data_IF_164802783683
#
_entry.id   IF_164802783683
#
_cell.length_a   1.000
_cell.length_b   1.000
_cell.length_c   1.000
_cell.angle_alpha   90.00
_cell.angle_beta   90.00
_cell.angle_gamma   90.00
#
_symmetry.space_group_name_H-M   'P 1'
#
loop_
_entity.id
_entity.type
_entity.pdbx_description
1 polymer ?
2 non-polymer ?
3 water ?
#
# COMPACT_ATOMS: atom_id res chain seq x y z
N UNK A 19 -16.61 -5.24 28.31
CA UNK A 19 -16.10 -6.60 28.25
C UNK A 19 -14.68 -6.69 28.81
N UNK A 20 -13.98 -5.55 28.83
CA UNK A 20 -12.60 -5.52 29.30
C UNK A 20 -11.68 -6.42 28.50
N UNK A 21 -11.82 -6.42 27.18
CA UNK A 21 -11.13 -7.38 26.33
C UNK A 21 -11.20 -6.90 24.89
N UNK A 22 -10.12 -7.08 24.16
CA UNK A 22 -10.03 -6.66 22.76
C UNK A 22 -10.31 -7.87 21.88
N UNK A 23 -11.45 -7.86 21.20
CA UNK A 23 -11.91 -8.99 20.40
C UNK A 23 -11.61 -8.74 18.94
N UNK A 24 -10.72 -9.54 18.37
CA UNK A 24 -10.37 -9.48 16.95
C UNK A 24 -11.00 -10.68 16.26
N UNK A 25 -11.81 -10.41 15.24
CA UNK A 25 -12.42 -11.45 14.42
C UNK A 25 -11.73 -11.46 13.06
N UNK A 26 -11.23 -12.63 12.67
CA UNK A 26 -10.52 -12.80 11.41
C UNK A 26 -11.36 -13.65 10.47
N UNK A 27 -11.49 -13.22 9.22
CA UNK A 27 -12.31 -13.89 8.23
C UNK A 27 -11.52 -14.09 6.94
N UNK A 28 -11.99 -15.02 6.10
CA UNK A 28 -11.51 -15.14 4.74
C UNK A 28 -10.90 -16.50 4.46
N UNK A 29 -9.85 -16.51 3.63
CA UNK A 29 -9.31 -17.69 3.00
C UNK A 29 -8.00 -18.10 3.68
N UNK A 30 -7.12 -18.79 2.93
CA UNK A 30 -5.92 -19.38 3.50
C UNK A 30 -4.90 -18.34 3.98
N UNK A 31 -4.93 -17.13 3.42
CA UNK A 31 -4.01 -16.10 3.89
C UNK A 31 -4.31 -15.69 5.33
N UNK A 32 -5.59 -15.71 5.71
CA UNK A 32 -5.96 -15.42 7.09
C UNK A 32 -5.80 -16.64 7.98
N UNK A 33 -5.93 -17.84 7.41
CA UNK A 33 -5.64 -19.06 8.16
C UNK A 33 -4.16 -19.22 8.45
N UNK A 34 -3.30 -18.60 7.64
CA UNK A 34 -1.87 -18.72 7.82
C UNK A 34 -1.21 -19.85 7.06
N UNK A 35 -1.83 -20.33 5.98
CA UNK A 35 -1.26 -21.44 5.22
C UNK A 35 0.05 -21.03 4.56
N UNK A 36 1.09 -21.83 4.76
CA UNK A 36 2.41 -21.55 4.26
C UNK A 36 3.39 -21.05 5.31
N UNK A 37 2.89 -20.64 6.47
CA UNK A 37 3.76 -20.20 7.56
C UNK A 37 4.34 -21.41 8.27
N UNK A 38 5.66 -21.38 8.50
CA UNK A 38 6.32 -22.48 9.21
C UNK A 38 5.68 -22.71 10.57
N UNK A 39 5.60 -21.66 11.39
CA UNK A 39 4.81 -21.70 12.60
C UNK A 39 3.33 -21.52 12.26
N UNK A 40 2.48 -21.69 13.25
CA UNK A 40 1.07 -21.47 13.04
C UNK A 40 0.62 -20.03 13.20
N UNK A 41 1.56 -19.08 13.22
CA UNK A 41 1.22 -17.71 13.54
C UNK A 41 0.38 -17.07 12.44
N UNK A 42 0.91 -17.04 11.22
CA UNK A 42 0.30 -16.25 10.16
C UNK A 42 0.42 -14.77 10.47
N UNK A 43 -0.13 -13.94 9.57
CA UNK A 43 -0.04 -12.50 9.78
C UNK A 43 -0.83 -12.06 11.01
N UNK A 44 -1.81 -12.85 11.45
CA UNK A 44 -2.59 -12.50 12.63
C UNK A 44 -1.70 -12.49 13.87
N UNK A 45 -0.86 -13.52 14.00
CA UNK A 45 -0.03 -13.63 15.20
C UNK A 45 0.96 -12.49 15.34
N UNK A 46 1.60 -12.09 14.23
CA UNK A 46 2.52 -10.96 14.29
C UNK A 46 1.78 -9.65 14.52
N UNK A 47 0.52 -9.58 14.11
CA UNK A 47 -0.30 -8.42 14.43
C UNK A 47 -0.56 -8.33 15.93
N UNK A 48 -0.90 -9.46 16.54
CA UNK A 48 -1.17 -9.48 17.98
C UNK A 48 0.09 -9.17 18.78
N UNK A 49 1.25 -9.65 18.30
CA UNK A 49 2.51 -9.37 18.98
C UNK A 49 2.75 -7.87 19.08
N UNK A 50 2.46 -7.13 18.00
CA UNK A 50 2.64 -5.69 18.02
C UNK A 50 1.57 -4.99 18.84
N UNK A 51 0.34 -5.50 18.82
CA UNK A 51 -0.71 -4.90 19.62
C UNK A 51 -0.45 -5.05 21.12
N UNK A 52 0.25 -6.11 21.51
CA UNK A 52 0.57 -6.32 22.92
C UNK A 52 1.72 -5.44 23.40
N UNK A 53 2.33 -4.66 22.51
CA UNK A 53 3.25 -3.62 22.96
C UNK A 53 2.53 -2.36 23.41
N UNK A 54 1.24 -2.24 23.10
CA UNK A 54 0.48 -1.03 23.38
C UNK A 54 -0.34 -1.10 24.65
N UNK A 55 -0.74 -2.29 25.08
CA UNK A 55 -1.60 -2.41 26.25
C UNK A 55 -1.48 -3.81 26.84
N UNK A 56 -1.77 -3.91 28.13
CA UNK A 56 -1.87 -5.19 28.82
C UNK A 56 -3.29 -5.75 28.80
N UNK A 57 -4.23 -5.07 28.16
CA UNK A 57 -5.60 -5.55 28.08
C UNK A 57 -5.63 -6.85 27.27
N UNK A 58 -6.33 -7.88 27.73
CA UNK A 58 -6.34 -9.16 27.01
C UNK A 58 -6.82 -9.01 25.57
N UNK A 59 -6.09 -9.62 24.65
CA UNK A 59 -6.41 -9.60 23.24
C UNK A 59 -6.79 -11.02 22.81
N UNK A 60 -8.01 -11.19 22.33
CA UNK A 60 -8.55 -12.49 21.95
C UNK A 60 -8.83 -12.49 20.45
N UNK A 61 -8.40 -13.56 19.78
CA UNK A 61 -8.55 -13.69 18.34
C UNK A 61 -9.54 -14.81 18.05
N UNK A 62 -10.54 -14.50 17.23
CA UNK A 62 -11.50 -15.48 16.74
C UNK A 62 -11.28 -15.61 15.24
N UNK A 63 -10.55 -16.65 14.84
CA UNK A 63 -10.19 -16.86 13.43
C UNK A 63 -11.21 -17.82 12.81
N UNK A 64 -12.04 -17.28 11.92
CA UNK A 64 -13.06 -18.05 11.22
C UNK A 64 -12.68 -18.35 9.77
N UNK A 65 -11.39 -18.21 9.43
CA UNK A 65 -10.97 -18.38 8.05
C UNK A 65 -11.02 -19.85 7.64
N UNK A 66 -11.33 -20.08 6.37
CA UNK A 66 -11.33 -21.40 5.75
C UNK A 66 -10.47 -21.33 4.50
N UNK A 67 -9.58 -22.30 4.33
CA UNK A 67 -8.54 -22.20 3.31
C UNK A 67 -9.15 -22.01 1.91
N UNK A 68 -10.11 -22.85 1.53
CA UNK A 68 -10.65 -22.79 0.20
C UNK A 68 -11.85 -21.86 0.04
N UNK A 69 -11.96 -20.87 0.92
CA UNK A 69 -13.13 -20.00 0.91
C UNK A 69 -13.05 -19.00 -0.24
N UNK A 70 -14.17 -18.82 -0.94
CA UNK A 70 -14.34 -17.80 -1.96
C UNK A 70 -15.28 -16.72 -1.42
N UNK A 71 -15.46 -15.66 -2.21
CA UNK A 71 -16.30 -14.54 -1.77
C UNK A 71 -17.75 -14.96 -1.58
N UNK A 72 -18.24 -15.90 -2.40
CA UNK A 72 -19.61 -16.37 -2.23
C UNK A 72 -19.78 -17.24 -0.99
N UNK A 73 -18.75 -18.03 -0.66
CA UNK A 73 -18.82 -18.82 0.56
C UNK A 73 -18.72 -17.97 1.81
N UNK A 74 -17.91 -16.91 1.77
CA UNK A 74 -17.81 -16.02 2.91
C UNK A 74 -19.13 -15.30 3.17
N UNK A 75 -19.80 -14.85 2.10
CA UNK A 75 -21.11 -14.23 2.25
C UNK A 75 -22.10 -15.22 2.86
N UNK A 76 -22.08 -16.47 2.39
CA UNK A 76 -22.96 -17.49 2.97
C UNK A 76 -22.57 -17.81 4.41
N UNK A 77 -21.26 -17.82 4.70
CA UNK A 77 -20.82 -18.08 6.07
C UNK A 77 -21.32 -17.00 7.02
N UNK A 78 -21.29 -15.74 6.58
CA UNK A 78 -21.77 -14.63 7.40
C UNK A 78 -23.28 -14.65 7.62
N UNK A 79 -23.98 -15.65 7.06
CA UNK A 79 -25.39 -15.82 7.33
C UNK A 79 -25.73 -16.72 8.49
N UNK A 80 -24.72 -17.36 9.09
CA UNK A 80 -24.94 -18.22 10.25
C UNK A 80 -25.12 -17.38 11.49
N UNK A 81 -26.09 -17.77 12.33
CA UNK A 81 -26.42 -16.96 13.50
C UNK A 81 -25.27 -16.90 14.49
N UNK A 82 -24.58 -18.02 14.72
CA UNK A 82 -23.45 -18.02 15.63
C UNK A 82 -22.31 -17.16 15.10
N UNK A 83 -22.07 -17.21 13.79
CA UNK A 83 -21.04 -16.36 13.19
C UNK A 83 -21.41 -14.89 13.34
N UNK A 84 -22.68 -14.55 13.13
CA UNK A 84 -23.11 -13.16 13.27
C UNK A 84 -22.99 -12.67 14.70
N UNK A 85 -23.20 -13.56 15.68
CA UNK A 85 -23.04 -13.17 17.07
C UNK A 85 -21.60 -12.78 17.39
N UNK A 86 -20.63 -13.45 16.74
CA UNK A 86 -19.23 -13.13 16.98
C UNK A 86 -18.77 -11.91 16.19
N UNK A 87 -19.40 -11.62 15.06
CA UNK A 87 -19.08 -10.41 14.31
C UNK A 87 -19.53 -9.17 15.10
N UNK A 88 -20.69 -9.24 15.73
CA UNK A 88 -21.21 -8.09 16.47
C UNK A 88 -20.37 -7.78 17.71
N UNK A 89 -19.70 -8.77 18.28
CA UNK A 89 -18.84 -8.55 19.43
C UNK A 89 -17.46 -8.04 19.06
N UNK A 90 -17.12 -8.01 17.78
CA UNK A 90 -15.75 -7.69 17.38
C UNK A 90 -15.44 -6.21 17.61
N UNK A 91 -14.28 -5.96 18.22
CA UNK A 91 -13.71 -4.63 18.26
C UNK A 91 -12.85 -4.32 17.05
N UNK A 92 -12.54 -5.33 16.24
CA UNK A 92 -11.64 -5.20 15.11
C UNK A 92 -11.85 -6.38 14.18
N UNK A 93 -11.93 -6.13 12.88
CA UNK A 93 -12.17 -7.16 11.88
C UNK A 93 -11.06 -7.10 10.84
N UNK A 94 -10.44 -8.25 10.56
CA UNK A 94 -9.39 -8.39 9.57
C UNK A 94 -9.77 -9.53 8.65
N UNK A 95 -9.51 -9.37 7.35
CA UNK A 95 -9.99 -10.36 6.40
C UNK A 95 -9.17 -10.33 5.11
N UNK A 96 -9.12 -11.48 4.45
CA UNK A 96 -8.59 -11.63 3.10
C UNK A 96 -9.54 -12.51 2.31
N UNK A 97 -10.09 -11.99 1.22
CA UNK A 97 -11.02 -12.75 0.40
C UNK A 97 -10.86 -12.31 -1.05
N UNK A 98 -11.04 -13.25 -1.96
CA UNK A 98 -10.94 -12.99 -3.39
C UNK A 98 -9.82 -13.73 -4.09
N UNK A 99 -8.78 -14.14 -3.35
CA UNK A 99 -7.70 -14.89 -3.99
C UNK A 99 -8.18 -16.20 -4.57
N UNK A 100 -9.10 -16.87 -3.89
CA UNK A 100 -9.67 -18.11 -4.43
C UNK A 100 -10.65 -17.82 -5.56
N UNK A 101 -11.25 -16.62 -5.56
CA UNK A 101 -12.09 -16.23 -6.70
C UNK A 101 -11.27 -16.08 -7.97
N UNK A 102 -10.04 -15.55 -7.84
CA UNK A 102 -9.16 -15.28 -8.98
C UNK A 102 -8.39 -16.53 -9.43
N UNK A 103 -7.82 -17.27 -8.48
CA UNK A 103 -7.05 -18.48 -8.79
C UNK A 103 -7.88 -19.68 -8.37
N UNK A 104 -8.78 -20.11 -9.25
CA UNK A 104 -9.66 -21.23 -8.94
C UNK A 104 -9.08 -22.58 -9.32
N UNK A 105 -8.25 -22.62 -10.36
CA UNK A 105 -7.64 -23.87 -10.80
C UNK A 105 -6.13 -23.80 -10.88
N UNK A 108 -1.66 -21.00 -11.32
CA UNK A 108 -2.26 -21.16 -12.64
C UNK A 108 -3.47 -20.25 -12.80
N UNK A 109 -3.32 -19.23 -13.64
CA UNK A 109 -4.38 -18.25 -13.87
C UNK A 109 -5.08 -18.55 -15.18
N UNK A 110 -6.42 -18.50 -15.16
CA UNK A 110 -7.21 -18.82 -16.34
C UNK A 110 -6.93 -17.84 -17.47
N UNK A 111 -6.62 -18.38 -18.65
CA UNK A 111 -6.25 -17.59 -19.82
C UNK A 111 -7.45 -17.13 -20.63
N UNK A 112 -8.65 -17.17 -20.04
CA UNK A 112 -9.87 -16.78 -20.73
C UNK A 112 -10.36 -15.45 -20.17
N UNK A 113 -10.52 -14.46 -21.05
CA UNK A 113 -10.93 -13.13 -20.59
C UNK A 113 -12.40 -13.11 -20.21
N UNK A 114 -13.24 -13.90 -20.88
CA UNK A 114 -14.66 -13.92 -20.57
C UNK A 114 -14.90 -14.54 -19.19
N UNK A 115 -14.22 -15.64 -18.88
CA UNK A 115 -14.33 -16.22 -17.55
C UNK A 115 -13.73 -15.32 -16.48
N UNK A 116 -12.68 -14.57 -16.84
CA UNK A 116 -12.05 -13.68 -15.87
C UNK A 116 -12.94 -12.49 -15.55
N UNK A 117 -13.62 -11.94 -16.57
CA UNK A 117 -14.52 -10.81 -16.32
C UNK A 117 -15.70 -11.23 -15.46
N UNK A 118 -16.24 -12.44 -15.69
CA UNK A 118 -17.39 -12.90 -14.92
C UNK A 118 -16.99 -13.20 -13.48
N UNK A 119 -15.78 -13.75 -13.28
CA UNK A 119 -15.34 -14.05 -11.92
C UNK A 119 -15.11 -12.76 -11.12
N UNK A 120 -14.62 -11.71 -11.78
CA UNK A 120 -14.43 -10.43 -11.10
C UNK A 120 -15.78 -9.78 -10.80
N UNK A 121 -16.74 -9.90 -11.72
CA UNK A 121 -18.05 -9.31 -11.50
C UNK A 121 -18.77 -9.98 -10.33
N UNK A 122 -18.71 -11.32 -10.25
CA UNK A 122 -19.28 -12.01 -9.11
C UNK A 122 -18.57 -11.61 -7.82
N UNK A 123 -17.24 -11.51 -7.87
CA UNK A 123 -16.48 -11.20 -6.67
C UNK A 123 -16.80 -9.81 -6.14
N UNK A 124 -16.89 -8.81 -7.04
CA UNK A 124 -17.19 -7.46 -6.60
C UNK A 124 -18.60 -7.38 -6.02
N UNK A 125 -19.56 -8.07 -6.65
CA UNK A 125 -20.91 -8.07 -6.14
C UNK A 125 -20.99 -8.74 -4.77
N UNK A 126 -20.27 -9.85 -4.59
CA UNK A 126 -20.25 -10.51 -3.29
C UNK A 126 -19.52 -9.66 -2.25
N UNK A 127 -18.41 -9.04 -2.64
CA UNK A 127 -17.64 -8.23 -1.69
C UNK A 127 -18.45 -7.06 -1.17
N UNK A 128 -19.22 -6.41 -2.05
CA UNK A 128 -20.06 -5.29 -1.61
C UNK A 128 -21.14 -5.75 -0.65
N UNK A 129 -21.72 -6.94 -0.89
CA UNK A 129 -22.71 -7.47 0.03
C UNK A 129 -22.08 -7.93 1.34
N UNK A 130 -20.82 -8.37 1.29
CA UNK A 130 -20.12 -8.76 2.51
C UNK A 130 -19.85 -7.53 3.38
N UNK A 131 -19.36 -6.45 2.78
CA UNK A 131 -19.11 -5.22 3.54
C UNK A 131 -20.39 -4.68 4.14
N UNK A 132 -21.50 -4.72 3.38
CA UNK A 132 -22.76 -4.19 3.89
C UNK A 132 -23.28 -5.04 5.05
N UNK A 133 -23.15 -6.36 4.95
CA UNK A 133 -23.61 -7.23 6.02
C UNK A 133 -22.77 -7.06 7.27
N UNK A 134 -21.45 -6.92 7.12
CA UNK A 134 -20.60 -6.70 8.28
C UNK A 134 -20.95 -5.39 8.97
N UNK A 135 -21.26 -4.34 8.20
CA UNK A 135 -21.58 -3.06 8.79
C UNK A 135 -22.94 -3.07 9.47
N UNK A 136 -23.88 -3.87 8.98
CA UNK A 136 -25.16 -4.02 9.67
C UNK A 136 -24.98 -4.75 10.99
N UNK A 137 -24.07 -5.74 11.03
CA UNK A 137 -23.82 -6.48 12.26
C UNK A 137 -22.94 -5.69 13.23
N UNK A 138 -22.05 -4.84 12.71
CA UNK A 138 -21.11 -4.11 13.55
C UNK A 138 -20.80 -2.78 12.86
N UNK A 139 -21.43 -1.71 13.34
CA UNK A 139 -21.27 -0.40 12.71
C UNK A 139 -19.99 0.31 13.14
N UNK A 140 -19.36 -0.12 14.21
CA UNK A 140 -18.23 0.61 14.80
C UNK A 140 -16.87 0.02 14.45
N UNK A 141 -16.76 -1.30 14.43
CA UNK A 141 -15.44 -1.94 14.32
C UNK A 141 -14.79 -1.62 12.97
N UNK A 142 -13.52 -1.24 13.02
CA UNK A 142 -12.75 -1.00 11.80
C UNK A 142 -12.51 -2.33 11.09
N UNK A 143 -12.73 -2.34 9.78
CA UNK A 143 -12.55 -3.54 8.95
C UNK A 143 -11.29 -3.35 8.12
N UNK A 144 -10.33 -4.24 8.30
CA UNK A 144 -9.08 -4.20 7.53
C UNK A 144 -9.18 -5.24 6.41
N UNK A 145 -9.32 -4.74 5.18
CA UNK A 145 -9.50 -5.57 4.00
C UNK A 145 -8.15 -5.65 3.29
N UNK A 146 -7.47 -6.79 3.44
CA UNK A 146 -6.08 -6.94 3.01
C UNK A 146 -6.04 -7.40 1.56
N UNK A 147 -5.32 -6.67 0.71
CA UNK A 147 -5.26 -6.95 -0.70
C UNK A 147 -4.32 -8.09 -1.06
N UNK A 148 -4.19 -8.30 -2.37
CA UNK A 148 -3.46 -9.43 -2.93
C UNK A 148 -2.08 -9.00 -3.45
N UNK A 149 -1.21 -9.99 -3.61
CA UNK A 149 0.12 -9.82 -4.15
C UNK A 149 0.28 -10.73 -5.37
N UNK A 150 1.38 -10.56 -6.09
CA UNK A 150 1.68 -11.37 -7.26
C UNK A 150 2.77 -12.36 -6.91
N UNK A 151 2.38 -13.61 -6.69
CA UNK A 151 3.34 -14.66 -6.37
C UNK A 151 4.10 -15.15 -7.61
N UNK A 152 3.43 -15.19 -8.76
CA UNK A 152 4.04 -15.61 -10.01
C UNK A 152 4.78 -14.49 -10.73
N UNK A 153 5.38 -13.56 -9.98
CA UNK A 153 6.09 -12.42 -10.56
C UNK A 153 7.45 -12.79 -11.13
N UNK A 154 7.84 -14.06 -11.08
CA UNK A 154 9.11 -14.52 -11.61
C UNK A 154 8.96 -15.48 -12.78
N UNK A 155 7.75 -15.62 -13.32
CA UNK A 155 7.49 -16.49 -14.46
C UNK A 155 7.46 -15.66 -15.74
N UNK A 156 7.27 -16.34 -16.87
CA UNK A 156 7.17 -15.64 -18.15
C UNK A 156 5.86 -14.89 -18.27
N UNK A 157 4.78 -15.41 -17.67
CA UNK A 157 3.50 -14.73 -17.64
C UNK A 157 3.34 -13.84 -16.42
N UNK A 158 4.44 -13.28 -15.92
CA UNK A 158 4.38 -12.42 -14.74
C UNK A 158 3.74 -11.07 -15.04
N UNK A 159 3.93 -10.56 -16.24
CA UNK A 159 3.36 -9.26 -16.60
C UNK A 159 1.85 -9.31 -16.61
N UNK A 160 1.27 -10.36 -17.20
CA UNK A 160 -0.18 -10.49 -17.23
C UNK A 160 -0.75 -10.69 -15.83
N UNK A 161 -0.03 -11.40 -14.96
CA UNK A 161 -0.54 -11.67 -13.61
C UNK A 161 -0.49 -10.42 -12.75
N UNK A 162 0.56 -9.60 -12.91
CA UNK A 162 0.63 -8.35 -12.15
C UNK A 162 -0.50 -7.41 -12.53
N UNK A 163 -0.83 -7.34 -13.83
CA UNK A 163 -1.89 -6.45 -14.27
C UNK A 163 -3.24 -6.88 -13.73
N UNK A 164 -3.51 -8.20 -13.76
CA UNK A 164 -4.80 -8.70 -13.30
C UNK A 164 -4.92 -8.55 -11.78
N UNK A 165 -3.84 -8.82 -11.05
CA UNK A 165 -3.88 -8.68 -9.59
C UNK A 165 -4.10 -7.23 -9.21
N UNK A 166 -3.36 -6.30 -9.84
CA UNK A 166 -3.53 -4.89 -9.54
C UNK A 166 -4.91 -4.39 -9.96
N UNK A 167 -5.49 -4.97 -11.01
CA UNK A 167 -6.84 -4.59 -11.42
C UNK A 167 -7.87 -5.00 -10.36
N UNK A 168 -7.72 -6.21 -9.81
CA UNK A 168 -8.66 -6.65 -8.78
C UNK A 168 -8.48 -5.88 -7.48
N UNK A 169 -7.24 -5.54 -7.13
CA UNK A 169 -6.99 -4.75 -5.93
C UNK A 169 -7.64 -3.37 -6.04
N UNK A 170 -7.62 -2.77 -7.24
CA UNK A 170 -8.26 -1.48 -7.43
C UNK A 170 -9.76 -1.59 -7.19
N UNK A 171 -10.40 -2.61 -7.76
CA UNK A 171 -11.84 -2.79 -7.56
C UNK A 171 -12.18 -3.12 -6.12
N UNK A 173 -10.56 -1.92 -3.37
CA UNK A 173 -10.50 -0.67 -2.62
C UNK A 173 -11.62 0.28 -3.03
N UNK A 174 -12.08 0.20 -4.28
CA UNK A 174 -13.21 1.03 -4.70
C UNK A 174 -14.48 0.61 -3.97
N UNK A 175 -14.67 -0.69 -3.77
CA UNK A 175 -15.82 -1.16 -2.99
C UNK A 175 -15.67 -0.75 -1.53
N UNK A 176 -14.45 -0.82 -0.99
CA UNK A 176 -14.24 -0.45 0.40
C UNK A 176 -14.47 1.05 0.62
N UNK A 177 -14.24 1.87 -0.40
CA UNK A 177 -14.44 3.31 -0.28
C UNK A 177 -15.91 3.70 -0.13
N UNK A 178 -16.84 2.77 -0.38
CA UNK A 178 -18.26 3.05 -0.25
C UNK A 178 -18.78 2.86 1.17
N UNK A 179 -17.93 2.41 2.09
CA UNK A 179 -18.32 2.16 3.46
C UNK A 179 -17.35 2.82 4.43
N UNK A 180 -17.85 3.31 5.56
CA UNK A 180 -16.96 3.99 6.52
C UNK A 180 -16.11 3.01 7.30
N UNK A 181 -14.85 3.41 7.52
CA UNK A 181 -13.91 2.67 8.36
C UNK A 181 -13.64 1.27 7.83
N UNK A 182 -13.54 1.14 6.51
CA UNK A 182 -13.09 -0.09 5.87
C UNK A 182 -11.81 0.26 5.12
N UNK A 183 -10.68 -0.22 5.63
CA UNK A 183 -9.36 0.15 5.13
C UNK A 183 -8.83 -0.97 4.24
N UNK A 184 -8.60 -0.65 2.97
CA UNK A 184 -7.98 -1.59 2.04
C UNK A 184 -6.48 -1.56 2.26
N UNK A 185 -5.95 -2.63 2.86
CA UNK A 185 -4.52 -2.72 3.18
C UNK A 185 -3.82 -3.41 2.03
N UNK A 186 -2.88 -2.75 1.34
CA UNK A 186 -2.18 -3.40 0.23
C UNK A 186 -1.03 -4.26 0.71
N UNK A 187 -0.77 -5.33 -0.05
CA UNK A 187 0.39 -6.19 0.17
C UNK A 187 1.23 -6.37 -1.09
N UNK A 188 0.86 -5.73 -2.20
CA UNK A 188 1.53 -5.97 -3.47
C UNK A 188 3.01 -5.60 -3.39
N UNK A 189 3.32 -4.43 -2.83
CA UNK A 189 4.71 -3.98 -2.77
C UNK A 189 5.53 -4.79 -1.78
N UNK A 190 4.90 -5.49 -0.85
CA UNK A 190 5.64 -6.33 0.10
C UNK A 190 6.31 -7.50 -0.58
N UNK A 191 5.85 -7.90 -1.77
CA UNK A 191 6.39 -9.03 -2.51
C UNK A 191 6.99 -8.61 -3.84
N UNK A 192 7.31 -7.33 -4.01
CA UNK A 192 7.77 -6.83 -5.30
C UNK A 192 9.21 -7.23 -5.59
N UNK A 193 10.06 -7.21 -4.56
CA UNK A 193 11.49 -7.48 -4.72
C UNK A 193 11.81 -8.85 -4.14
N UNK A 194 12.43 -9.70 -4.97
CA UNK A 194 12.82 -11.06 -4.59
C UNK A 194 11.65 -11.80 -3.94
N UNK A 195 10.63 -12.04 -4.77
CA UNK A 195 9.35 -12.53 -4.26
C UNK A 195 9.51 -13.91 -3.62
N UNK A 196 10.36 -14.77 -4.19
CA UNK A 196 10.48 -16.13 -3.68
C UNK A 196 11.12 -16.18 -2.30
N UNK A 197 11.78 -15.10 -1.87
CA UNK A 197 12.28 -15.04 -0.50
C UNK A 197 11.15 -15.00 0.52
N UNK A 198 9.93 -14.66 0.09
CA UNK A 198 8.79 -14.53 0.99
C UNK A 198 7.65 -15.47 0.63
N UNK A 199 7.93 -16.53 -0.12
CA UNK A 199 6.92 -17.48 -0.55
C UNK A 199 7.17 -18.86 0.04
N UNK A 200 6.09 -19.62 0.16
CA UNK A 200 6.15 -21.00 0.60
C UNK A 200 6.66 -21.88 -0.55
N UNK A 201 6.83 -23.18 -0.27
CA UNK A 201 7.34 -24.10 -1.30
C UNK A 201 6.39 -24.23 -2.48
N UNK A 202 5.11 -23.88 -2.30
CA UNK A 202 4.16 -23.92 -3.41
C UNK A 202 4.29 -22.72 -4.34
N UNK A 203 5.15 -21.75 -4.02
CA UNK A 203 5.35 -20.55 -4.81
C UNK A 203 4.04 -19.78 -5.01
N UNK A 204 3.14 -19.88 -4.03
CA UNK A 204 1.82 -19.28 -4.12
C UNK A 204 1.45 -18.64 -2.79
N UNK A 205 1.54 -19.42 -1.71
CA UNK A 205 1.30 -18.92 -0.36
C UNK A 205 2.56 -18.25 0.18
N UNK A 206 2.41 -17.33 1.13
CA UNK A 206 3.61 -16.73 1.76
C UNK A 206 4.24 -17.70 2.73
N UNK A 207 5.50 -17.41 3.07
CA UNK A 207 6.19 -18.17 4.09
C UNK A 207 6.12 -17.41 5.41
N UNK A 208 6.94 -17.83 6.38
CA UNK A 208 6.97 -17.17 7.67
C UNK A 208 7.34 -15.69 7.54
N UNK A 209 8.34 -15.39 6.71
CA UNK A 209 8.78 -14.01 6.56
C UNK A 209 7.73 -13.17 5.83
N UNK A 210 7.05 -13.76 4.85
CA UNK A 210 6.03 -13.02 4.12
C UNK A 210 4.86 -12.64 5.00
N UNK A 211 4.39 -13.58 5.84
CA UNK A 211 3.30 -13.26 6.76
C UNK A 211 3.73 -12.24 7.80
N UNK A 212 4.99 -12.26 8.21
CA UNK A 212 5.47 -11.29 9.19
C UNK A 212 5.40 -9.87 8.64
N UNK A 213 5.73 -9.69 7.36
CA UNK A 213 5.65 -8.36 6.76
C UNK A 213 4.21 -7.90 6.63
N UNK A 214 3.29 -8.82 6.31
CA UNK A 214 1.88 -8.46 6.23
C UNK A 214 1.35 -8.10 7.61
N UNK A 215 1.69 -8.89 8.63
CA UNK A 215 1.16 -8.65 9.96
C UNK A 215 1.69 -7.37 10.58
N UNK A 216 2.97 -7.06 10.34
CA UNK A 216 3.53 -5.82 10.87
C UNK A 216 2.96 -4.59 10.17
N UNK A 217 2.62 -4.70 8.89
CA UNK A 217 2.00 -3.58 8.19
C UNK A 217 0.60 -3.31 8.71
N UNK A 218 -0.19 -4.36 8.94
CA UNK A 218 -1.54 -4.18 9.48
C UNK A 218 -1.48 -3.64 10.90
N UNK A 219 -0.52 -4.11 11.70
CA UNK A 219 -0.44 -3.69 13.10
C UNK A 219 -0.10 -2.21 13.22
N UNK A 220 0.77 -1.70 12.33
CA UNK A 220 1.14 -0.29 12.38
C UNK A 220 -0.01 0.63 12.01
N UNK A 221 -1.09 0.10 11.45
CA UNK A 221 -2.30 0.88 11.18
C UNK A 221 -3.25 0.91 12.37
N UNK A 222 -2.96 0.14 13.43
CA UNK A 222 -3.83 0.01 14.59
C UNK A 222 -3.19 0.75 15.75
N UNK A 223 -3.90 1.74 16.29
CA UNK A 223 -3.46 2.48 17.46
C UNK A 223 -4.56 2.42 18.50
N UNK A 224 -4.29 1.75 19.62
CA UNK A 224 -5.21 1.68 20.74
C UNK A 224 -4.99 2.88 21.65
N UNK A 225 -6.08 3.39 22.21
CA UNK A 225 -6.01 4.56 23.09
C UNK A 225 -6.89 4.39 24.33
N UNK B 19 31.66 6.24 -3.01
CA UNK B 19 32.62 5.55 -2.15
C UNK B 19 32.04 4.26 -1.59
N UNK B 20 32.71 3.71 -0.58
CA UNK B 20 32.22 2.54 0.13
C UNK B 20 31.19 2.93 1.18
N UNK B 21 30.09 3.55 0.72
CA UNK B 21 29.04 4.02 1.61
C UNK B 21 27.70 3.84 0.93
N UNK B 22 26.64 3.96 1.71
CA UNK B 22 25.28 3.82 1.21
C UNK B 22 24.78 5.19 0.77
N UNK B 23 24.52 5.34 -0.54
CA UNK B 23 24.16 6.62 -1.14
C UNK B 23 22.67 6.59 -1.47
N UNK B 24 21.90 7.42 -0.77
CA UNK B 24 20.46 7.57 -1.01
C UNK B 24 20.25 8.92 -1.70
N UNK B 25 19.71 8.88 -2.91
CA UNK B 25 19.36 10.09 -3.66
C UNK B 25 17.86 10.25 -3.61
N UNK B 26 17.40 11.42 -3.18
CA UNK B 26 15.99 11.71 -2.99
C UNK B 26 15.57 12.80 -3.97
N UNK B 27 14.48 12.53 -4.71
CA UNK B 27 13.98 13.43 -5.73
C UNK B 27 12.51 13.73 -5.45
N UNK B 28 11.99 14.73 -6.17
CA UNK B 28 10.56 15.01 -6.16
C UNK B 28 10.25 16.38 -5.58
N UNK B 29 9.08 16.48 -4.96
CA UNK B 29 8.50 17.74 -4.52
C UNK B 29 8.69 17.92 -3.01
N UNK B 30 7.81 18.71 -2.39
CA UNK B 30 7.99 19.09 -0.99
C UNK B 30 7.77 17.92 -0.04
N UNK B 31 7.10 16.86 -0.48
CA UNK B 31 6.96 15.67 0.37
C UNK B 31 8.32 15.05 0.65
N UNK B 32 9.25 15.16 -0.29
CA UNK B 32 10.60 14.66 -0.08
C UNK B 32 11.48 15.64 0.68
N UNK B 33 11.12 16.93 0.69
CA UNK B 33 11.82 17.91 1.50
C UNK B 33 11.45 17.84 2.97
N UNK B 34 10.39 17.11 3.32
CA UNK B 34 9.97 17.02 4.71
C UNK B 34 9.14 18.18 5.19
N UNK B 35 8.52 18.94 4.28
CA UNK B 35 7.71 20.09 4.66
C UNK B 35 6.50 19.65 5.48
N UNK B 36 6.46 20.05 6.75
CA UNK B 36 5.35 19.69 7.62
C UNK B 36 5.80 19.13 8.95
N UNK B 37 6.89 18.37 8.95
CA UNK B 37 7.39 17.76 10.17
C UNK B 37 8.02 18.81 11.07
N UNK B 38 7.55 18.89 12.31
CA UNK B 38 8.13 19.83 13.27
C UNK B 38 9.62 19.56 13.46
N UNK B 39 9.98 18.29 13.66
CA UNK B 39 11.37 17.90 13.60
C UNK B 39 11.85 17.91 12.16
N UNK B 40 13.12 18.26 11.97
CA UNK B 40 13.70 18.36 10.63
C UNK B 40 13.62 17.08 9.82
N UNK B 41 13.38 15.94 10.45
CA UNK B 41 13.32 14.67 9.73
C UNK B 41 12.03 14.56 8.93
N UNK B 42 12.16 14.45 7.61
CA UNK B 42 11.05 14.05 6.76
C UNK B 42 10.89 12.54 6.82
N UNK B 43 10.30 11.99 5.78
CA UNK B 43 10.22 10.53 5.71
C UNK B 43 11.58 9.89 5.46
N UNK B 44 12.53 10.64 4.90
CA UNK B 44 13.87 10.10 4.68
C UNK B 44 14.58 9.88 6.01
N UNK B 45 14.30 10.73 7.00
CA UNK B 45 14.95 10.58 8.29
C UNK B 45 14.61 9.25 8.96
N UNK B 46 13.35 8.85 8.90
CA UNK B 46 12.96 7.56 9.45
C UNK B 46 13.43 6.40 8.57
N UNK B 47 13.64 6.64 7.28
CA UNK B 47 14.30 5.66 6.44
C UNK B 47 15.70 5.35 6.97
N UNK B 48 16.52 6.39 7.15
CA UNK B 48 17.90 6.20 7.58
C UNK B 48 17.96 5.60 8.97
N UNK B 49 17.01 5.97 9.84
CA UNK B 49 16.99 5.41 11.19
C UNK B 49 16.90 3.89 11.16
N UNK B 50 16.02 3.35 10.34
CA UNK B 50 15.90 1.90 10.23
C UNK B 50 17.10 1.29 9.52
N UNK B 51 17.72 2.04 8.60
CA UNK B 51 18.88 1.51 7.89
C UNK B 51 20.09 1.40 8.81
N UNK B 52 20.26 2.34 9.73
CA UNK B 52 21.35 2.25 10.68
C UNK B 52 21.20 1.07 11.63
N UNK B 53 19.99 0.55 11.80
CA UNK B 53 19.76 -0.68 12.54
C UNK B 53 20.12 -1.92 11.73
N UNK B 54 20.62 -1.75 10.51
CA UNK B 54 21.00 -2.88 9.66
C UNK B 54 22.48 -2.93 9.32
N UNK B 55 23.23 -1.84 9.52
CA UNK B 55 24.64 -1.82 9.17
C UNK B 55 25.34 -0.71 9.95
N UNK B 56 26.65 -0.86 10.09
CA UNK B 56 27.52 0.17 10.66
C UNK B 56 28.15 1.05 9.59
N UNK B 57 27.82 0.82 8.32
CA UNK B 57 28.37 1.59 7.20
C UNK B 57 27.76 2.99 7.18
N UNK B 58 28.56 4.02 6.88
CA UNK B 58 28.01 5.37 6.78
C UNK B 58 26.92 5.45 5.71
N UNK B 59 25.95 6.32 5.97
CA UNK B 59 24.78 6.49 5.10
C UNK B 59 24.67 7.96 4.75
N UNK B 60 24.75 8.28 3.45
CA UNK B 60 24.65 9.64 2.95
C UNK B 60 23.34 9.81 2.20
N UNK B 61 22.70 10.96 2.41
CA UNK B 61 21.45 11.30 1.74
C UNK B 61 21.69 12.54 0.89
N UNK B 62 21.42 12.43 -0.41
CA UNK B 62 21.50 13.54 -1.35
C UNK B 62 20.08 13.91 -1.74
N UNK B 63 19.53 14.92 -1.08
CA UNK B 63 18.15 15.35 -1.31
C UNK B 63 18.14 16.44 -2.38
N UNK B 64 17.50 16.15 -3.51
CA UNK B 64 17.43 17.07 -4.64
C UNK B 64 16.01 17.54 -4.91
N UNK B 65 15.21 17.66 -3.86
CA UNK B 65 13.79 17.98 -4.01
C UNK B 65 13.56 19.49 -3.97
N UNK B 66 12.49 19.92 -4.64
CA UNK B 66 12.09 21.33 -4.69
C UNK B 66 10.63 21.41 -4.25
N UNK B 67 10.27 22.53 -3.63
CA UNK B 67 8.96 22.68 -3.01
C UNK B 67 7.82 22.38 -3.98
N UNK B 68 7.73 23.16 -5.05
CA UNK B 68 6.62 23.01 -5.98
C UNK B 68 6.99 22.30 -7.27
N UNK B 69 7.89 21.32 -7.18
CA UNK B 69 8.37 20.64 -8.37
C UNK B 69 7.27 19.76 -8.97
N UNK B 70 7.03 19.95 -10.26
CA UNK B 70 6.12 19.11 -11.02
C UNK B 70 6.92 18.05 -11.80
N UNK B 71 6.19 17.07 -12.35
CA UNK B 71 6.85 16.04 -13.13
C UNK B 71 7.56 16.62 -14.35
N UNK B 72 7.07 17.76 -14.86
CA UNK B 72 7.79 18.47 -15.90
C UNK B 72 9.10 19.02 -15.38
N UNK B 73 9.08 19.62 -14.19
CA UNK B 73 10.31 20.16 -13.61
C UNK B 73 11.29 19.07 -13.23
N UNK B 74 10.79 17.95 -12.69
CA UNK B 74 11.67 16.85 -12.33
C UNK B 74 12.35 16.25 -13.56
N UNK B 75 11.61 16.14 -14.66
CA UNK B 75 12.20 15.59 -15.89
C UNK B 75 13.26 16.53 -16.44
N UNK B 76 13.05 17.85 -16.34
CA UNK B 76 14.07 18.79 -16.79
C UNK B 76 15.24 18.85 -15.81
N UNK B 77 14.98 18.68 -14.51
CA UNK B 77 16.06 18.64 -13.53
C UNK B 77 16.97 17.46 -13.79
N UNK B 78 16.41 16.31 -14.19
CA UNK B 78 17.20 15.15 -14.55
C UNK B 78 17.95 15.33 -15.86
N UNK B 79 17.74 16.44 -16.56
CA UNK B 79 18.49 16.78 -17.76
C UNK B 79 19.73 17.61 -17.51
N UNK B 80 20.14 17.76 -16.26
CA UNK B 80 21.33 18.51 -15.90
C UNK B 80 22.46 17.53 -15.57
N UNK B 81 23.66 17.81 -16.09
CA UNK B 81 24.73 16.84 -16.02
C UNK B 81 25.21 16.59 -14.60
N UNK B 82 25.19 17.62 -13.73
CA UNK B 82 25.62 17.40 -12.36
C UNK B 82 24.57 16.65 -11.56
N UNK B 83 23.29 16.80 -11.92
CA UNK B 83 22.25 16.00 -11.29
C UNK B 83 22.34 14.56 -11.77
N UNK B 84 22.64 14.36 -13.06
CA UNK B 84 22.81 13.01 -13.58
C UNK B 84 23.99 12.31 -12.93
N UNK B 85 25.04 13.06 -12.58
CA UNK B 85 26.20 12.44 -11.94
C UNK B 85 25.83 11.87 -10.57
N UNK B 86 25.03 12.60 -9.80
CA UNK B 86 24.62 12.11 -8.48
C UNK B 86 23.61 10.99 -8.59
N UNK B 87 22.86 10.92 -9.69
CA UNK B 87 21.92 9.82 -9.89
C UNK B 87 22.66 8.53 -10.17
N UNK B 88 23.74 8.58 -10.95
CA UNK B 88 24.47 7.37 -11.32
C UNK B 88 25.19 6.76 -10.13
N UNK B 89 25.60 7.57 -9.16
CA UNK B 89 26.31 7.08 -7.98
C UNK B 89 25.37 6.70 -6.84
N UNK B 90 24.11 6.43 -7.15
CA UNK B 90 23.11 6.14 -6.12
C UNK B 90 22.97 4.65 -5.92
N UNK B 91 23.00 4.21 -4.67
CA UNK B 91 22.64 2.84 -4.32
C UNK B 91 21.14 2.68 -4.09
N UNK B 92 20.42 3.78 -3.92
CA UNK B 92 18.99 3.74 -3.64
C UNK B 92 18.38 5.08 -4.01
N UNK B 93 17.18 5.05 -4.59
CA UNK B 93 16.49 6.24 -5.05
C UNK B 93 15.06 6.24 -4.51
N UNK B 94 14.65 7.35 -3.92
CA UNK B 94 13.28 7.55 -3.46
C UNK B 94 12.77 8.87 -4.05
N UNK B 95 11.48 8.92 -4.35
CA UNK B 95 10.92 10.10 -5.00
C UNK B 95 9.44 10.24 -4.64
N UNK B 96 8.97 11.48 -4.68
CA UNK B 96 7.55 11.81 -4.56
C UNK B 96 7.25 12.89 -5.59
N UNK B 97 6.49 12.55 -6.63
CA UNK B 97 6.19 13.50 -7.70
C UNK B 97 4.78 13.23 -8.21
N UNK B 98 4.10 14.30 -8.62
CA UNK B 98 2.76 14.21 -9.17
C UNK B 98 1.69 14.89 -8.35
N UNK B 99 1.93 15.09 -7.04
CA UNK B 99 0.96 15.82 -6.24
C UNK B 99 0.75 17.24 -6.72
N UNK B 100 1.81 17.89 -7.20
CA UNK B 100 1.67 19.22 -7.77
C UNK B 100 1.02 19.18 -9.15
N UNK B 101 1.21 18.08 -9.89
CA UNK B 101 0.52 17.93 -11.16
C UNK B 101 -0.99 17.84 -10.98
N UNK B 102 -1.44 17.21 -9.89
CA UNK B 102 -2.85 16.96 -9.65
C UNK B 102 -3.57 18.16 -9.03
N UNK B 103 -2.99 18.77 -8.00
CA UNK B 103 -3.68 19.82 -7.29
C UNK B 103 -3.42 21.21 -7.87
N UNK B 104 -2.18 21.46 -8.30
CA UNK B 104 -1.80 22.73 -8.95
C UNK B 104 -2.33 23.93 -8.17
N UNK B 105 -1.94 24.01 -6.90
CA UNK B 105 -2.50 24.99 -6.01
C UNK B 105 -3.94 24.69 -5.68
N UNK B 106 -4.85 25.61 -6.00
CA UNK B 106 -6.26 25.40 -5.74
C UNK B 106 -7.12 25.51 -6.99
N UNK B 107 -6.46 25.69 -8.15
CA UNK B 107 -7.21 25.85 -9.40
C UNK B 107 -7.88 24.56 -9.84
N UNK B 108 -7.32 23.41 -9.47
CA UNK B 108 -7.88 22.13 -9.88
C UNK B 108 -9.17 21.80 -9.16
N UNK B 109 -9.47 22.49 -8.05
CA UNK B 109 -10.70 22.21 -7.31
C UNK B 109 -11.95 22.42 -8.17
N UNK B 110 -11.88 23.35 -9.12
CA UNK B 110 -12.99 23.61 -10.04
C UNK B 110 -12.69 23.13 -11.46
N UNK B 111 -11.78 22.18 -11.61
CA UNK B 111 -11.49 21.62 -12.92
C UNK B 111 -12.48 20.52 -13.27
N UNK B 112 -12.70 20.32 -14.57
CA UNK B 112 -13.66 19.34 -15.05
C UNK B 112 -12.94 18.09 -15.53
N UNK B 113 -13.69 17.18 -16.15
CA UNK B 113 -13.13 15.88 -16.54
C UNK B 113 -12.10 16.05 -17.65
N UNK B 114 -12.34 16.99 -18.58
CA UNK B 114 -11.42 17.18 -19.68
C UNK B 114 -10.06 17.68 -19.20
N UNK B 115 -10.06 18.72 -18.36
CA UNK B 115 -8.80 19.27 -17.86
C UNK B 115 -8.06 18.27 -16.97
N UNK B 116 -8.80 17.53 -16.16
CA UNK B 116 -8.17 16.55 -15.28
C UNK B 116 -7.49 15.45 -16.07
N UNK B 117 -8.07 15.05 -17.20
CA UNK B 117 -7.49 13.97 -17.99
C UNK B 117 -6.23 14.42 -18.71
N UNK B 118 -6.22 15.65 -19.23
CA UNK B 118 -5.02 16.16 -19.89
C UNK B 118 -3.87 16.28 -18.90
N UNK B 119 -4.14 16.74 -17.69
CA UNK B 119 -3.11 16.80 -16.67
C UNK B 119 -2.63 15.42 -16.26
N UNK B 120 -3.53 14.42 -16.28
CA UNK B 120 -3.14 13.07 -15.94
C UNK B 120 -2.27 12.46 -17.03
N UNK B 121 -2.68 12.59 -18.29
CA UNK B 121 -1.88 12.04 -19.38
C UNK B 121 -0.54 12.76 -19.51
N UNK B 122 -0.52 14.07 -19.21
CA UNK B 122 0.75 14.79 -19.20
C UNK B 122 1.67 14.26 -18.11
N UNK B 123 1.13 14.02 -16.91
CA UNK B 123 1.93 13.51 -15.81
C UNK B 123 2.41 12.08 -16.08
N UNK B 124 1.53 11.24 -16.62
CA UNK B 124 1.91 9.86 -16.92
C UNK B 124 2.97 9.82 -18.01
N UNK B 125 2.85 10.71 -19.02
CA UNK B 125 3.87 10.76 -20.06
C UNK B 125 5.21 11.21 -19.50
N UNK B 126 5.20 12.14 -18.56
CA UNK B 126 6.45 12.59 -17.95
C UNK B 126 7.04 11.53 -17.03
N UNK B 127 6.18 10.84 -16.27
CA UNK B 127 6.67 9.83 -15.34
C UNK B 127 7.35 8.68 -16.08
N UNK B 128 6.79 8.26 -17.21
CA UNK B 128 7.41 7.20 -17.99
C UNK B 128 8.78 7.62 -18.50
N UNK B 129 8.92 8.89 -18.88
CA UNK B 129 10.23 9.39 -19.29
C UNK B 129 11.19 9.46 -18.12
N UNK B 130 10.68 9.82 -16.94
CA UNK B 130 11.54 9.91 -15.75
C UNK B 130 12.07 8.53 -15.38
N UNK B 131 11.19 7.53 -15.35
CA UNK B 131 11.61 6.18 -15.01
C UNK B 131 12.60 5.62 -16.04
N UNK B 132 12.35 5.88 -17.32
CA UNK B 132 13.25 5.38 -18.36
C UNK B 132 14.61 6.06 -18.29
N UNK B 133 14.63 7.35 -17.96
CA UNK B 133 15.89 8.07 -17.87
C UNK B 133 16.71 7.63 -16.66
N UNK B 134 16.03 7.35 -15.54
CA UNK B 134 16.75 6.91 -14.34
C UNK B 134 17.36 5.52 -14.56
N UNK B 135 16.59 4.59 -15.13
CA UNK B 135 17.15 3.29 -15.48
C UNK B 135 18.23 3.42 -16.54
N UNK B 136 18.15 4.46 -17.37
CA UNK B 136 19.21 4.73 -18.34
C UNK B 136 20.49 5.20 -17.66
N UNK B 137 20.37 5.92 -16.55
CA UNK B 137 21.52 6.43 -15.82
C UNK B 137 22.03 5.42 -14.79
N UNK B 138 21.14 4.93 -13.92
CA UNK B 138 21.49 3.97 -12.89
C UNK B 138 20.80 2.65 -13.21
N UNK B 139 21.59 1.59 -13.40
CA UNK B 139 21.06 0.32 -13.91
C UNK B 139 20.59 -0.62 -12.80
N UNK B 140 21.15 -0.51 -11.60
CA UNK B 140 20.89 -1.49 -10.55
C UNK B 140 20.13 -0.96 -9.35
N UNK B 141 20.13 0.36 -9.13
CA UNK B 141 19.52 0.91 -7.92
C UNK B 141 18.02 0.77 -7.95
N UNK B 142 17.44 0.34 -6.82
CA UNK B 142 16.00 0.25 -6.70
C UNK B 142 15.41 1.65 -6.57
N UNK B 143 14.32 1.90 -7.27
CA UNK B 143 13.63 3.18 -7.27
C UNK B 143 12.32 3.01 -6.51
N UNK B 144 12.16 3.76 -5.42
CA UNK B 144 10.93 3.73 -4.64
C UNK B 144 10.05 4.90 -5.07
N UNK B 145 8.91 4.57 -5.67
CA UNK B 145 7.97 5.55 -6.19
C UNK B 145 6.82 5.66 -5.20
N UNK B 146 6.78 6.75 -4.44
CA UNK B 146 5.87 6.89 -3.31
C UNK B 146 4.56 7.52 -3.79
N UNK B 147 3.48 6.77 -3.67
CA UNK B 147 2.18 7.22 -4.13
C UNK B 147 1.58 8.30 -3.25
N UNK B 148 0.40 8.75 -3.65
CA UNK B 148 -0.28 9.87 -3.03
C UNK B 148 -1.31 9.41 -2.00
N UNK B 149 -1.63 10.30 -1.07
CA UNK B 149 -2.71 10.14 -0.12
C UNK B 149 -3.73 11.26 -0.34
N UNK B 150 -4.85 11.17 0.36
CA UNK B 150 -5.90 12.18 0.27
C UNK B 150 -5.95 12.94 1.59
N UNK B 151 -5.49 14.19 1.58
CA UNK B 151 -5.59 15.05 2.76
C UNK B 151 -7.00 15.57 2.98
N UNK B 152 -7.81 15.63 1.92
CA UNK B 152 -9.18 16.11 2.01
C UNK B 152 -10.17 15.00 2.34
N UNK B 153 -9.75 13.99 3.11
CA UNK B 153 -10.66 12.90 3.47
C UNK B 153 -11.79 13.38 4.38
N UNK B 154 -11.63 14.52 5.03
CA UNK B 154 -12.63 15.04 5.95
C UNK B 154 -13.55 16.08 5.32
N UNK B 155 -13.18 16.63 4.17
CA UNK B 155 -13.98 17.68 3.55
C UNK B 155 -15.23 17.09 2.92
N UNK B 156 -16.11 17.98 2.45
CA UNK B 156 -17.39 17.55 1.89
C UNK B 156 -17.21 16.81 0.58
N UNK B 157 -16.20 17.15 -0.20
CA UNK B 157 -15.93 16.51 -1.49
C UNK B 157 -14.97 15.35 -1.37
N UNK B 158 -15.09 14.55 -0.30
CA UNK B 158 -14.11 13.50 -0.05
C UNK B 158 -14.30 12.30 -0.98
N UNK B 159 -15.54 12.02 -1.38
CA UNK B 159 -15.79 10.87 -2.24
C UNK B 159 -15.15 11.06 -3.61
N UNK B 160 -15.35 12.23 -4.21
CA UNK B 160 -14.76 12.51 -5.52
C UNK B 160 -13.23 12.64 -5.42
N UNK B 161 -12.74 13.32 -4.40
CA UNK B 161 -11.30 13.54 -4.27
C UNK B 161 -10.55 12.23 -4.09
N UNK B 162 -11.06 11.34 -3.22
CA UNK B 162 -10.40 10.07 -2.96
C UNK B 162 -10.42 9.16 -4.19
N UNK B 163 -11.43 9.30 -5.04
CA UNK B 163 -11.48 8.48 -6.26
C UNK B 163 -10.43 8.91 -7.28
N UNK B 164 -10.18 10.22 -7.36
CA UNK B 164 -9.18 10.71 -8.32
C UNK B 164 -7.77 10.36 -7.85
N UNK B 165 -7.52 10.44 -6.54
CA UNK B 165 -6.20 10.10 -6.01
C UNK B 165 -5.90 8.63 -6.24
N UNK B 166 -6.87 7.76 -5.97
CA UNK B 166 -6.68 6.33 -6.24
C UNK B 166 -6.52 6.06 -7.73
N UNK B 167 -7.20 6.83 -8.57
CA UNK B 167 -7.04 6.65 -10.02
C UNK B 167 -5.64 7.04 -10.47
N UNK B 168 -5.10 8.14 -9.93
CA UNK B 168 -3.74 8.53 -10.28
C UNK B 168 -2.71 7.56 -9.72
N UNK B 169 -2.96 7.03 -8.53
CA UNK B 169 -2.04 6.05 -7.94
C UNK B 169 -1.97 4.78 -8.79
N UNK B 170 -3.11 4.34 -9.33
CA UNK B 170 -3.12 3.17 -10.18
C UNK B 170 -2.30 3.40 -11.44
N UNK B 171 -2.50 4.55 -12.08
CA UNK B 171 -1.72 4.89 -13.27
C UNK B 171 -0.24 5.07 -12.93
N UNK B 173 1.40 3.31 -10.62
CA UNK B 173 1.97 1.98 -10.47
C UNK B 173 2.02 1.22 -11.78
N UNK B 174 1.09 1.50 -12.70
CA UNK B 174 1.14 0.85 -14.01
C UNK B 174 2.37 1.28 -14.79
N UNK B 175 2.77 2.56 -14.67
CA UNK B 175 4.00 3.00 -15.29
C UNK B 175 5.20 2.31 -14.67
N UNK B 176 5.18 2.14 -13.34
CA UNK B 176 6.29 1.48 -12.66
C UNK B 176 6.40 0.01 -13.03
N UNK B 177 5.26 -0.64 -13.30
CA UNK B 177 5.27 -2.06 -13.66
C UNK B 177 5.96 -2.32 -15.00
N UNK B 178 6.19 -1.29 -15.81
CA UNK B 178 6.86 -1.45 -17.09
C UNK B 178 8.38 -1.51 -16.95
N UNK B 179 8.91 -1.28 -15.75
CA UNK B 179 10.35 -1.21 -15.53
C UNK B 179 10.75 -2.10 -14.36
N UNK B 180 11.96 -2.63 -14.38
CA UNK B 180 12.41 -3.48 -13.27
C UNK B 180 12.90 -2.66 -12.09
N UNK B 181 12.60 -3.17 -10.89
CA UNK B 181 13.08 -2.59 -9.62
C UNK B 181 12.62 -1.15 -9.43
N UNK B 182 11.40 -0.86 -9.85
CA UNK B 182 10.73 0.41 -9.56
C UNK B 182 9.48 0.06 -8.77
N UNK B 183 9.53 0.23 -7.46
CA UNK B 183 8.47 -0.19 -6.56
C UNK B 183 7.57 1.01 -6.27
N UNK B 184 6.27 0.85 -6.53
CA UNK B 184 5.29 1.87 -6.18
C UNK B 184 4.88 1.66 -4.72
N UNK B 185 5.25 2.60 -3.86
CA UNK B 185 4.99 2.49 -2.43
C UNK B 185 3.68 3.22 -2.13
N UNK B 186 2.64 2.52 -1.69
CA UNK B 186 1.37 3.21 -1.39
C UNK B 186 1.41 3.92 -0.06
N UNK B 187 0.70 5.05 0.00
CA UNK B 187 0.53 5.81 1.24
C UNK B 187 -0.92 6.11 1.55
N UNK B 188 -1.86 5.69 0.71
CA UNK B 188 -3.26 6.07 0.87
C UNK B 188 -3.83 5.53 2.18
N UNK B 189 -3.56 4.26 2.50
CA UNK B 189 -4.10 3.65 3.69
C UNK B 189 -3.50 4.21 4.97
N UNK B 190 -2.32 4.84 4.88
CA UNK B 190 -1.69 5.43 6.07
C UNK B 190 -2.49 6.61 6.62
N UNK B 191 -3.31 7.25 5.79
CA UNK B 191 -4.05 8.43 6.18
C UNK B 191 -5.56 8.20 6.15
N UNK B 192 -5.98 6.94 6.18
CA UNK B 192 -7.42 6.64 6.07
C UNK B 192 -8.14 6.93 7.38
N UNK B 193 -7.56 6.48 8.50
CA UNK B 193 -8.18 6.64 9.82
C UNK B 193 -7.58 7.87 10.51
N UNK B 194 -8.46 8.78 10.95
CA UNK B 194 -8.06 9.99 11.66
C UNK B 194 -6.99 10.76 10.88
N UNK B 195 -7.41 11.24 9.70
CA UNK B 195 -6.47 11.88 8.78
C UNK B 195 -5.87 13.15 9.37
N UNK B 196 -6.64 13.85 10.20
CA UNK B 196 -6.14 15.11 10.77
C UNK B 196 -5.08 14.89 11.84
N UNK B 197 -5.00 13.69 12.41
CA UNK B 197 -3.94 13.39 13.37
C UNK B 197 -2.58 13.26 12.71
N UNK B 198 -2.52 13.18 11.39
CA UNK B 198 -1.27 12.98 10.66
C UNK B 198 -1.00 14.09 9.65
N UNK B 199 -1.72 15.21 9.75
CA UNK B 199 -1.60 16.30 8.79
C UNK B 199 -1.05 17.55 9.48
N UNK B 200 -0.29 18.32 8.71
CA UNK B 200 0.19 19.62 9.17
C UNK B 200 -0.97 20.60 9.26
N UNK B 201 -0.72 21.74 9.90
CA UNK B 201 -1.75 22.76 10.12
C UNK B 201 -2.32 23.35 8.83
N UNK B 202 -1.78 23.00 7.66
CA UNK B 202 -2.35 23.44 6.39
C UNK B 202 -3.31 22.42 5.79
N UNK B 203 -3.57 21.31 6.50
CA UNK B 203 -4.47 20.26 6.04
C UNK B 203 -4.04 19.68 4.69
N UNK B 204 -2.73 19.62 4.44
CA UNK B 204 -2.22 19.18 3.16
C UNK B 204 -0.99 18.30 3.34
N UNK B 205 0.08 18.87 3.92
CA UNK B 205 1.29 18.12 4.17
C UNK B 205 1.16 17.29 5.43
N UNK B 206 1.93 16.21 5.56
CA UNK B 206 1.91 15.43 6.80
C UNK B 206 2.70 16.14 7.89
N UNK B 207 2.41 15.74 9.13
CA UNK B 207 3.14 16.24 10.28
C UNK B 207 4.29 15.28 10.60
N UNK B 208 4.81 15.36 11.83
CA UNK B 208 5.92 14.49 12.22
C UNK B 208 5.51 13.03 12.20
N UNK B 209 4.32 12.72 12.70
CA UNK B 209 3.87 11.33 12.71
C UNK B 209 3.46 10.87 11.33
N UNK B 210 2.96 11.77 10.49
CA UNK B 210 2.62 11.39 9.12
C UNK B 210 3.83 10.94 8.33
N UNK B 211 4.92 11.70 8.42
CA UNK B 211 6.16 11.29 7.78
C UNK B 211 6.75 10.04 8.43
N UNK B 212 6.55 9.89 9.74
CA UNK B 212 7.04 8.70 10.42
C UNK B 212 6.39 7.44 9.87
N UNK B 213 5.10 7.51 9.53
CA UNK B 213 4.43 6.37 8.91
C UNK B 213 4.98 6.10 7.52
N UNK B 214 5.15 7.16 6.73
CA UNK B 214 5.65 7.00 5.36
C UNK B 214 7.07 6.46 5.37
N UNK B 215 7.92 7.04 6.23
CA UNK B 215 9.31 6.63 6.27
C UNK B 215 9.48 5.20 6.74
N UNK B 216 8.67 4.77 7.71
CA UNK B 216 8.78 3.40 8.21
C UNK B 216 8.26 2.39 7.20
N UNK B 217 7.25 2.74 6.41
CA UNK B 217 6.77 1.83 5.39
C UNK B 217 7.79 1.66 4.27
N UNK B 218 8.41 2.76 3.83
CA UNK B 218 9.47 2.65 2.83
C UNK B 218 10.65 1.87 3.38
N UNK B 219 10.99 2.10 4.65
CA UNK B 219 12.12 1.40 5.25
C UNK B 219 11.85 -0.09 5.44
N UNK B 220 10.57 -0.47 5.60
CA UNK B 220 10.25 -1.88 5.74
C UNK B 220 10.48 -2.66 4.45
N UNK B 221 10.56 -1.97 3.31
CA UNK B 221 10.83 -2.59 2.03
C UNK B 221 12.32 -2.65 1.70
N UNK B 222 13.17 -2.08 2.55
CA UNK B 222 14.60 -1.99 2.30
C UNK B 222 15.31 -3.08 3.10
N UNK B 223 16.04 -3.94 2.39
CA UNK B 223 16.92 -4.92 3.01
C UNK B 223 18.23 -4.91 2.24
N UNK B 224 19.32 -4.64 2.94
CA UNK B 224 20.61 -4.41 2.30
C UNK B 224 21.23 -5.71 1.80
N UNK B 225 21.90 -5.63 0.66
CA UNK B 225 22.57 -6.79 0.07
C UNK B 225 24.08 -6.56 0.01
#
# INVERSE_FOLDING_TARGET
>A
AKPSVEQKRPSANEAKKRDGEIDIVALGDSLTRGTGDESGKGYIGYMVDELRQQTDEPIRVTNLAIRGLRSDGLLRQLGQSEIQRQIAMADLIVMTIGGNDLFQGGEALEWNVKELDEAKRQYIANLDRIFALLRRLNSEAVIFAIGLYNAASDLDDAKRTSAIVRDWNFAXAEVAAHYPNIVAVPTFDLFALHVNDYLYSDHFHPNKEGYKRIGERVASLITLTEEDRQ
>B
AKPSVEQKRPSANEAKKRDGEIDIVALGDSLTRGTGDESGKGYIGYMVDELRQQTDEPIRVTNLAIRGLRSDGLLRQLGQSEIQRQIAMADLIVMTIGGNDLFQGGEALEWNVKELDEAKRQYIANLDRIFALLRRLNSEAVIFAIGLYNAASDLDDAKRTSAIVRDWNFAXAEVAAHYPNIVAVPTFDLFALHVNDYLYSDHFHPNKEGYKRIGERVASLITLTEEDRQ
#
